data_IF_302841040144
#
_entry.id   IF_302841040144
#
_cell.length_a   1.000
_cell.length_b   1.000
_cell.length_c   1.000
_cell.angle_alpha   90.00
_cell.angle_beta   90.00
_cell.angle_gamma   90.00
#
_symmetry.space_group_name_H-M   'P 1'
#
loop_
_entity.id
_entity.type
_entity.pdbx_description
1 polymer ?
#
# COMPACT_ATOMS: atom_id res chain seq x y z
N UNK A 1 -29.18 -25.81 7.72
CA UNK A 1 -28.61 -25.39 6.00
C UNK A 1 -28.50 -23.86 6.13
N UNK A 2 -27.97 -23.17 7.75
CA UNK A 2 -27.95 -22.08 7.88
C UNK A 2 -26.38 -20.97 8.54
N UNK A 3 -25.58 -22.35 8.58
CA UNK A 3 -24.00 -22.06 8.98
C UNK A 3 -23.21 -21.51 7.76
N UNK A 4 -23.49 -21.80 6.55
CA UNK A 4 -22.65 -21.28 5.51
C UNK A 4 -22.46 -20.16 5.06
N UNK A 5 -23.74 -19.59 4.92
CA UNK A 5 -24.13 -18.26 4.18
C UNK A 5 -24.03 -16.97 5.02
N UNK A 6 -23.61 -17.23 6.46
CA UNK A 6 -23.00 -16.14 7.45
C UNK A 6 -21.55 -16.20 7.67
N UNK A 7 -20.97 -17.51 7.27
CA UNK A 7 -19.67 -17.01 7.25
C UNK A 7 -19.17 -16.92 5.97
N UNK A 8 -19.70 -16.55 4.76
CA UNK A 8 -19.00 -15.99 3.43
C UNK A 8 -19.04 -14.74 3.42
N UNK A 9 -20.54 -14.54 3.90
CA UNK A 9 -20.95 -12.75 4.14
C UNK A 9 -19.86 -12.09 4.98
N UNK A 10 -19.28 -12.75 6.20
CA UNK A 10 -18.25 -12.12 6.86
C UNK A 10 -17.17 -11.99 6.44
N UNK A 11 -16.86 -13.03 5.94
CA UNK A 11 -15.35 -13.06 5.10
C UNK A 11 -15.04 -12.14 4.11
N UNK A 12 -16.62 -11.87 3.36
CA UNK A 12 -16.56 -10.54 2.34
C UNK A 12 -16.19 -9.27 2.59
N UNK A 13 -17.30 -8.91 3.87
CA UNK A 13 -16.73 -7.85 4.33
C UNK A 13 -15.14 -7.74 5.46
N UNK A 14 -14.69 -8.59 5.40
CA UNK A 14 -12.84 -8.27 5.94
C UNK A 14 -12.75 -8.60 4.86
N UNK A 15 -12.33 -8.92 3.70
CA UNK A 15 -11.50 -8.51 2.58
C UNK A 15 -11.49 -7.12 1.85
N UNK A 16 -12.85 -6.66 2.04
CA UNK A 16 -13.26 -5.49 1.73
C UNK A 16 -12.96 -4.17 2.25
N UNK A 17 -13.09 -4.77 4.09
CA UNK A 17 -11.97 -3.84 4.63
C UNK A 17 -10.53 -3.48 4.61
N UNK A 18 -9.85 -4.44 3.86
CA UNK A 18 -8.25 -4.37 3.56
C UNK A 18 -8.53 -4.16 1.99
N UNK A 19 -8.87 -4.09 1.30
CA UNK A 19 -9.18 -3.11 0.25
C UNK A 19 -8.89 -1.64 0.40
N UNK A 20 -9.36 -1.27 1.45
CA UNK A 20 -9.71 0.36 1.56
C UNK A 20 -8.24 0.94 2.35
N UNK A 21 -7.84 -0.04 2.76
CA UNK A 21 -6.60 -0.10 3.32
C UNK A 21 -5.30 0.58 2.71
N UNK A 22 -4.84 -0.39 1.25
CA UNK A 22 -4.28 -0.31 0.23
C UNK A 22 -3.92 1.11 -0.44
N UNK A 23 -5.65 2.00 -0.43
CA UNK A 23 -6.21 2.60 -1.66
C UNK A 23 -5.87 4.14 -0.51
N UNK A 24 -5.14 4.22 0.47
CA UNK A 24 -4.12 5.20 0.96
C UNK A 24 -2.66 5.67 0.74
N UNK A 25 -2.33 4.49 -0.07
CA UNK A 25 -0.54 4.72 -0.40
C UNK A 25 -0.77 5.93 -1.35
N UNK A 26 -0.06 6.60 -1.07
CA UNK A 26 0.16 7.39 -2.29
C UNK A 26 0.80 7.20 -3.31
N UNK A 27 0.69 7.56 -4.83
CA UNK A 27 1.18 7.39 -5.90
C UNK A 27 2.65 7.57 -5.80
N UNK A 28 3.11 6.52 -6.52
CA UNK A 28 4.58 6.32 -6.48
C UNK A 28 5.17 7.73 -7.44
N UNK A 29 6.46 8.14 -7.12
CA UNK A 29 6.66 9.29 -7.51
C UNK A 29 6.10 10.66 -7.70
N UNK A 30 4.96 11.04 -6.40
CA UNK A 30 4.54 12.11 -6.05
C UNK A 30 5.26 12.71 -5.17
N UNK A 31 5.26 14.00 -5.03
CA UNK A 31 5.95 14.71 -3.94
C UNK A 31 5.76 13.68 -2.33
N UNK A 32 4.61 13.36 -2.34
CA UNK A 32 3.55 12.57 -0.76
C UNK A 32 4.48 11.87 -0.41
N UNK A 33 4.52 10.65 -1.73
CA UNK A 33 5.03 9.69 -1.60
C UNK A 33 6.50 9.61 -1.51
N UNK A 34 7.44 10.50 -2.10
CA UNK A 34 8.64 11.12 -2.02
C UNK A 34 9.12 11.23 -0.34
N UNK A 35 8.58 12.18 0.38
CA UNK A 35 8.68 12.60 1.66
C UNK A 35 8.25 11.40 2.59
N UNK A 36 7.19 10.23 2.27
CA UNK A 36 6.87 9.61 3.10
C UNK A 36 7.94 8.08 2.61
N UNK A 37 8.30 8.18 2.16
CA UNK A 37 9.95 7.14 1.74
C UNK A 37 11.08 7.58 1.94
N UNK A 38 11.38 9.16 2.07
CA UNK A 38 12.27 9.16 2.75
C UNK A 38 12.66 9.38 4.13
N UNK A 39 11.37 9.09 4.42
CA UNK A 39 11.22 9.47 6.17
C UNK A 39 11.55 7.56 6.50
N UNK A 40 11.05 6.44 5.42
CA UNK A 40 11.47 5.15 5.60
C UNK A 40 12.94 4.80 6.07
N UNK A 41 13.25 3.45 6.85
CA UNK A 41 14.08 3.18 6.56
C UNK A 41 14.81 2.37 5.41
N UNK A 42 16.14 2.69 5.57
CA UNK A 42 16.81 1.78 4.22
C UNK A 42 16.47 0.41 4.22
N UNK A 43 16.11 -0.55 5.41
CA UNK A 43 16.33 -1.61 5.59
C UNK A 43 14.80 -2.53 5.24
N UNK A 44 13.44 -1.04 5.41
CA UNK A 44 12.11 -1.71 4.64
C UNK A 44 11.82 -0.96 3.59
N UNK A 45 12.60 -0.38 2.64
CA UNK A 45 12.46 -0.07 1.05
C UNK A 45 12.65 -1.15 0.81
N UNK A 46 11.86 -1.69 -0.60
CA UNK A 46 11.61 -2.45 -1.61
C UNK A 46 13.03 -1.93 -2.51
N UNK A 47 13.70 -2.95 -3.21
CA UNK A 47 13.83 -2.56 -4.24
C UNK A 47 13.58 -1.42 -5.47
N UNK A 48 12.91 -2.13 -5.76
CA UNK A 48 12.01 -1.17 -6.30
C UNK A 48 11.35 -0.07 -5.96
N UNK A 49 10.66 0.18 -4.62
CA UNK A 49 10.60 1.64 -4.24
C UNK A 49 12.00 2.30 -4.29
N UNK A 50 13.06 2.21 -3.96
CA UNK A 50 14.24 2.81 -4.02
C UNK A 50 14.99 3.43 -5.27
N UNK A 51 14.57 2.26 -6.45
CA UNK A 51 14.75 2.90 -7.76
C UNK A 51 13.61 3.82 -8.11
N UNK A 52 12.72 3.61 -8.13
CA UNK A 52 11.30 4.55 -8.36
C UNK A 52 11.51 6.10 -7.52
N UNK A 53 12.01 6.06 -6.11
CA UNK A 53 12.59 7.21 -5.32
C UNK A 53 13.70 7.77 -5.84
N UNK A 54 14.71 7.12 -6.24
CA UNK A 54 16.09 7.65 -6.87
C UNK A 54 15.34 8.39 -8.32
N UNK A 55 14.33 7.70 -9.44
CA UNK A 55 14.28 8.21 -10.63
C UNK A 55 12.78 9.26 -10.43
N UNK A 56 12.58 9.24 -9.74
CA UNK A 56 10.75 10.39 -9.46
C UNK A 56 11.42 11.28 -8.55
N UNK A 57 11.86 11.42 -7.52
CA UNK A 57 12.34 12.21 -6.12
C UNK A 57 13.72 12.36 -6.16
N UNK A 58 14.95 11.98 -6.61
CA UNK A 58 15.92 12.65 -6.43
C UNK A 58 16.59 12.85 -7.73
N UNK A 59 16.56 12.33 -9.42
CA UNK A 59 16.73 12.37 -10.49
C UNK A 59 15.87 13.92 -10.86
N UNK A 60 14.83 14.19 -10.53
CA UNK A 60 14.13 15.09 -11.09
C UNK A 60 14.25 16.45 -12.31
#
# INVERSE_FOLDING_TARGET
MSISFSSLFKSLVLVMAVQLLVACTPKVGSPEWCESIKDKPKGDLTANEAADFAKHCIFK
#
